data_IF_128773306109
#
_entry.id   IF_128773306109
#
_cell.length_a   1.000
_cell.length_b   1.000
_cell.length_c   1.000
_cell.angle_alpha   90.00
_cell.angle_beta   90.00
_cell.angle_gamma   90.00
#
_symmetry.space_group_name_H-M   'P 1'
#
loop_
_entity.id
_entity.type
_entity.pdbx_description
1 polymer ?
#
# COMPACT_ATOMS: atom_id res chain seq x y z
N UNK A 1 3.50 -5.30 6.62
CA UNK A 1 3.69 -6.35 5.83
C UNK A 1 2.69 -7.04 6.56
N UNK A 2 0.82 -7.61 5.92
CA UNK A 2 0.33 -7.98 6.54
C UNK A 2 0.42 -9.73 6.92
N UNK A 3 0.40 -10.66 7.53
CA UNK A 3 0.61 -11.95 7.23
C UNK A 3 -0.36 -12.58 6.07
N UNK A 4 -0.22 -13.90 5.11
CA UNK A 4 -0.82 -14.09 4.57
C UNK A 4 -2.09 -14.90 5.01
N UNK A 5 -3.45 -14.42 4.69
CA UNK A 5 -4.73 -15.46 5.19
C UNK A 5 -5.07 -16.48 3.97
N UNK A 6 -4.66 -17.95 4.61
CA UNK A 6 -4.82 -19.05 3.81
C UNK A 6 -6.45 -19.56 4.57
N UNK A 7 -6.80 -19.86 3.65
CA UNK A 7 -8.20 -20.68 4.39
C UNK A 7 -8.17 -22.47 3.98
N UNK A 8 -7.88 -23.19 4.55
CA UNK A 8 -8.33 -24.54 4.20
C UNK A 8 -9.86 -25.14 4.49
N UNK A 9 -10.04 -25.43 3.26
CA UNK A 9 -11.65 -25.70 2.74
C UNK A 9 -11.43 -27.08 2.63
N UNK A 10 -13.12 -27.64 2.57
CA UNK A 10 -13.06 -28.95 1.92
C UNK A 10 -14.69 -28.67 1.32
N UNK A 11 -14.85 -28.79 -0.28
CA UNK A 11 -16.15 -28.24 -0.58
C UNK A 11 -17.47 -29.17 0.25
N UNK A 12 -18.58 -28.95 0.54
CA UNK A 12 -19.83 -29.39 0.47
C UNK A 12 -19.91 -29.39 2.44
N UNK A 13 -19.11 -28.71 2.77
CA UNK A 13 -18.66 -28.83 4.67
C UNK A 13 -19.54 -27.09 4.63
N UNK A 14 -20.29 -27.06 5.29
CA UNK A 14 -21.19 -25.60 5.89
C UNK A 14 -20.42 -25.06 6.81
N UNK A 15 -19.45 -25.35 7.89
CA UNK A 15 -18.27 -24.65 8.52
C UNK A 15 -17.29 -23.93 7.81
N UNK A 16 -17.39 -24.42 6.64
CA UNK A 16 -16.47 -24.00 5.81
C UNK A 16 -16.62 -23.09 4.72
N UNK A 17 -17.92 -22.88 4.43
CA UNK A 17 -18.54 -21.88 3.83
C UNK A 17 -19.08 -20.85 4.93
N UNK A 18 -19.27 -21.22 6.16
CA UNK A 18 -19.26 -20.18 7.35
C UNK A 18 -18.32 -19.47 7.45
N UNK A 19 -17.00 -19.72 7.11
CA UNK A 19 -15.71 -19.36 7.46
C UNK A 19 -15.46 -18.16 6.61
N UNK A 20 -15.74 -19.29 4.75
CA UNK A 20 -15.54 -17.82 4.23
C UNK A 20 -16.46 -17.05 3.89
N UNK A 21 -17.67 -17.06 4.15
CA UNK A 21 -18.48 -15.89 4.35
C UNK A 21 -18.02 -15.34 5.34
N UNK A 22 -17.56 -15.65 6.39
CA UNK A 22 -17.35 -14.19 7.30
C UNK A 22 -16.18 -13.48 7.20
N UNK A 23 -14.97 -14.19 6.36
CA UNK A 23 -14.05 -13.50 5.86
C UNK A 23 -14.70 -12.69 4.70
N UNK A 24 -15.41 -12.75 3.70
CA UNK A 24 -16.04 -11.88 2.89
C UNK A 24 -16.74 -10.63 3.44
N UNK A 25 -17.11 -10.83 4.25
CA UNK A 25 -18.18 -10.08 5.14
C UNK A 25 -17.37 -8.77 6.05
N UNK A 26 -16.10 -8.98 5.94
CA UNK A 26 -14.75 -8.46 6.72
C UNK A 26 -14.13 -8.09 5.68
N UNK A 27 -14.57 -8.11 4.39
CA UNK A 27 -13.26 -7.59 3.55
C UNK A 27 -11.76 -8.13 3.45
N UNK A 28 -11.61 -9.41 3.96
CA UNK A 28 -10.43 -9.70 4.20
C UNK A 28 -9.76 -10.55 2.94
N UNK A 29 -8.57 -10.34 2.24
CA UNK A 29 -8.28 -11.28 1.24
C UNK A 29 -7.51 -12.45 1.72
N UNK A 30 -8.21 -13.78 1.55
CA UNK A 30 -7.70 -15.45 1.67
C UNK A 30 -7.63 -15.41 0.43
N UNK A 31 -6.05 -16.65 0.75
CA UNK A 31 -5.84 -17.21 -0.70
C UNK A 31 -7.04 -18.78 0.00
N UNK A 32 -8.19 -19.26 -1.17
CA UNK A 32 -9.20 -20.68 -0.81
C UNK A 32 -8.13 -21.92 -1.41
N UNK A 33 -8.05 -23.25 -0.47
CA UNK A 33 -7.21 -24.21 -0.54
C UNK A 33 -8.01 -25.08 0.02
N UNK A 34 -8.55 -26.07 -1.58
CA UNK A 34 -9.43 -27.27 -0.90
C UNK A 34 -8.91 -28.34 -0.83
N UNK A 35 -8.92 -29.10 -0.03
CA UNK A 35 -8.11 -30.51 0.78
C UNK A 35 -8.43 -31.28 -0.23
N UNK A 36 -9.72 -31.62 -0.97
CA UNK A 36 -9.99 -32.45 -1.97
C UNK A 36 -9.14 -32.61 -3.56
N UNK A 37 -8.40 -31.04 -3.65
CA UNK A 37 -8.49 -31.00 -4.84
C UNK A 37 -6.61 -30.57 -4.78
N UNK A 38 -5.77 -30.55 -3.41
CA UNK A 38 -4.91 -29.57 -3.21
C UNK A 38 -4.18 -30.86 -2.20
N UNK A 39 -3.71 -31.53 -2.55
CA UNK A 39 -3.17 -32.72 -2.18
C UNK A 39 -1.77 -32.06 -0.89
N UNK A 40 -1.32 -31.01 -1.31
CA UNK A 40 -0.60 -29.81 -0.52
C UNK A 40 -1.17 -29.46 0.87
N UNK A 41 -2.74 -29.15 0.52
CA UNK A 41 -3.31 -28.36 1.48
C UNK A 41 -3.23 -29.56 2.61
N UNK A 42 -3.22 -31.05 1.96
CA UNK A 42 -3.57 -32.15 3.22
C UNK A 42 -2.06 -32.61 3.96
N UNK A 43 -1.07 -32.28 3.21
CA UNK A 43 0.33 -32.39 3.70
C UNK A 43 0.73 -31.50 4.95
N UNK A 44 0.17 -30.04 4.56
CA UNK A 44 0.14 -29.03 5.96
C UNK A 44 -0.46 -28.87 6.90
N UNK A 45 -1.70 -29.62 7.11
CA UNK A 45 -2.48 -29.96 7.91
C UNK A 45 -1.85 -31.16 8.89
N UNK A 46 -1.94 -31.87 7.83
CA UNK A 46 -1.64 -33.68 8.62
C UNK A 46 0.03 -33.14 9.19
N UNK A 47 1.02 -32.28 8.77
CA UNK A 47 2.53 -31.99 9.15
C UNK A 47 2.20 -30.98 10.41
N UNK A 48 1.15 -30.65 10.66
CA UNK A 48 0.94 -29.24 11.79
C UNK A 48 0.17 -29.81 12.54
N UNK A 49 -1.25 -30.77 12.22
CA UNK A 49 -1.95 -30.97 13.61
C UNK A 49 -2.02 -32.67 13.86
N UNK A 50 -0.99 -33.43 13.23
CA UNK A 50 -1.46 -34.44 12.96
C UNK A 50 -2.49 -35.08 12.88
N UNK A 51 -3.38 -34.38 12.33
CA UNK A 51 -5.03 -34.94 10.79
C UNK A 51 -5.48 -33.82 9.95
N UNK A 52 -6.20 -34.32 9.01
CA UNK A 52 -6.64 -33.20 8.28
C UNK A 52 -7.90 -32.84 8.54
N UNK A 53 -8.06 -31.38 9.32
CA UNK A 53 -9.52 -31.08 10.03
C UNK A 53 -10.17 -29.86 9.15
N UNK A 54 -10.82 -29.46 8.95
CA UNK A 54 -11.51 -28.31 8.40
C UNK A 54 -12.47 -27.73 8.69
N UNK A 55 -12.93 -26.40 8.64
CA UNK A 55 -12.16 -24.99 7.85
C UNK A 55 -11.02 -25.30 9.39
N UNK A 56 -9.92 -24.74 8.50
CA UNK A 56 -8.82 -24.37 9.07
C UNK A 56 -8.14 -22.90 8.50
N UNK A 57 -8.18 -22.07 9.45
CA UNK A 57 -7.39 -20.69 8.99
C UNK A 57 -6.29 -20.61 9.30
N UNK A 58 -5.58 -20.12 8.41
CA UNK A 58 -4.02 -20.13 8.51
C UNK A 58 -3.60 -18.60 8.49
N UNK A 59 -2.84 -18.16 9.54
CA UNK A 59 -2.44 -16.73 9.09
C UNK A 59 -1.12 -16.88 9.82
N UNK A 60 -0.36 -16.49 8.76
CA UNK A 60 1.14 -16.47 8.86
C UNK A 60 1.97 -18.00 9.29
N UNK A 61 2.02 -17.95 10.23
CA UNK A 61 2.68 -19.27 11.27
C UNK A 61 1.36 -20.17 12.13
N UNK A 62 0.72 -19.38 12.13
CA UNK A 62 -0.65 -19.63 13.18
C UNK A 62 -1.77 -20.20 12.55
N UNK A 63 -2.54 -21.36 12.98
CA UNK A 63 -2.91 -21.97 12.53
C UNK A 63 -4.29 -22.20 13.31
N UNK A 64 -5.84 -21.24 13.05
CA UNK A 64 -6.53 -21.65 13.66
C UNK A 64 -7.97 -22.80 13.66
N UNK A 65 -8.41 -23.58 13.67
CA UNK A 65 -8.79 -24.59 13.47
C UNK A 65 -10.28 -24.56 13.72
N UNK A 66 -11.34 -24.62 12.94
CA UNK A 66 -12.97 -24.61 13.17
C UNK A 66 -13.14 -23.00 12.77
N UNK A 67 -15.04 -22.82 12.62
CA UNK A 67 -15.27 -21.25 12.76
C UNK A 67 -14.97 -20.95 14.01
N UNK A 68 -14.84 -20.01 14.40
CA UNK A 68 -14.11 -19.22 16.18
C UNK A 68 -14.46 -17.34 15.46
N UNK A 69 -15.59 -17.01 15.30
CA UNK A 69 -15.52 -15.70 14.62
C UNK A 69 -15.31 -14.34 16.02
N UNK A 70 -14.85 -14.62 17.16
CA UNK A 70 -13.84 -14.46 18.04
C UNK A 70 -12.77 -14.18 18.23
N UNK A 71 -11.92 -15.54 17.59
CA UNK A 71 -10.42 -15.72 17.87
C UNK A 71 -10.15 -15.31 15.75
N UNK A 72 -10.96 -15.55 15.11
CA UNK A 72 -10.95 -15.04 13.81
C UNK A 72 -10.66 -13.39 14.19
N UNK A 73 -11.81 -12.69 14.37
CA UNK A 73 -11.90 -11.24 14.92
C UNK A 73 -10.54 -10.45 15.23
N UNK A 74 -9.68 -11.60 16.67
CA UNK A 74 -8.59 -11.41 17.22
C UNK A 74 -7.88 -11.06 16.17
N UNK A 75 -7.40 -11.90 15.48
CA UNK A 75 -6.07 -12.52 15.05
C UNK A 75 -5.96 -12.21 13.45
N UNK A 76 -7.13 -12.04 12.64
CA UNK A 76 -7.35 -11.66 11.86
C UNK A 76 -6.40 -10.30 11.36
N UNK A 77 -5.56 -10.12 10.44
CA UNK A 77 -4.86 -9.30 10.31
C UNK A 77 -6.26 -8.22 10.25
N UNK A 78 -5.85 -7.08 11.31
CA UNK A 78 -6.44 -5.86 11.43
C UNK A 78 -6.22 -5.24 9.68
N UNK A 79 -7.58 -5.07 8.90
CA UNK A 79 -7.12 -4.59 7.66
C UNK A 79 -6.05 -2.90 7.65
N UNK A 80 -4.99 -3.07 8.04
CA UNK A 80 -4.19 -2.52 6.85
C UNK A 80 -4.16 -3.27 5.46
N UNK A 81 -5.16 -3.27 5.12
CA UNK A 81 -5.41 -3.79 3.10
C UNK A 81 -4.15 -3.30 2.95
N UNK A 82 -3.98 -4.32 1.52
CA UNK A 82 -3.39 -3.45 0.80
C UNK A 82 -3.68 -1.88 0.18
N UNK A 83 -2.97 -1.36 1.07
CA UNK A 83 -3.38 0.33 0.58
C UNK A 83 -3.09 0.30 -0.83
N UNK A 84 -4.52 0.94 -1.20
CA UNK A 84 -4.25 1.32 -2.89
C UNK A 84 -3.32 2.71 -2.48
N UNK A 85 -1.87 1.93 -3.20
CA UNK A 85 -0.87 3.33 -2.82
C UNK A 85 -0.48 3.50 -3.95
N UNK A 86 -1.36 5.01 -3.91
CA UNK A 86 -1.59 5.78 -4.84
C UNK A 86 0.24 6.12 -5.09
N UNK A 87 0.47 5.93 -6.33
CA UNK A 87 2.17 5.97 -6.30
C UNK A 87 2.58 7.71 -7.10
N UNK A 88 3.21 8.80 -6.39
CA UNK A 88 3.63 9.88 -6.49
C UNK A 88 4.27 10.08 -7.97
N UNK A 89 4.61 8.66 -8.55
CA UNK A 89 5.17 8.44 -10.07
C UNK A 89 6.20 9.46 -10.22
N UNK A 90 6.88 9.93 -9.51
CA UNK A 90 8.96 10.99 -9.53
C UNK A 90 9.70 9.79 -8.68
N UNK A 91 10.67 9.93 -8.94
CA UNK A 91 12.26 9.11 -7.95
C UNK A 91 11.84 10.60 -7.34
N UNK A 92 12.54 10.37 -5.93
CA UNK A 92 12.90 11.13 -4.63
C UNK A 92 13.95 10.78 -3.97
N UNK A 93 14.51 11.44 -3.60
CA UNK A 93 15.96 11.36 -2.73
C UNK A 93 15.80 12.74 -1.86
N UNK A 94 16.45 12.34 -0.46
CA UNK A 94 16.97 13.27 0.42
C UNK A 94 17.77 14.68 0.40
N UNK A 95 17.08 15.09 0.77
CA UNK A 95 18.40 16.61 0.54
C UNK A 95 19.13 16.40 1.18
N UNK A 96 20.66 17.01 0.90
CA UNK A 96 21.94 16.63 1.43
C UNK A 96 22.16 18.13 1.99
N UNK A 97 22.98 18.22 2.83
CA UNK A 97 23.83 19.59 2.62
C UNK A 97 24.22 19.88 1.49
N UNK A 98 24.83 19.34 0.85
CA UNK A 98 25.21 19.91 -1.17
C UNK A 98 24.62 20.21 -1.93
N UNK A 99 23.49 19.40 -1.67
CA UNK A 99 21.92 19.55 -2.87
C UNK A 99 21.47 20.62 -1.63
N UNK A 100 20.93 21.15 -0.71
CA UNK A 100 20.52 22.59 -0.44
C UNK A 100 21.47 23.96 -0.68
N UNK A 101 22.70 23.48 -0.54
CA UNK A 101 23.53 24.74 -0.78
C UNK A 101 23.27 24.96 -2.05
N UNK A 102 23.48 24.38 -2.85
CA UNK A 102 23.26 24.12 -4.56
C UNK A 102 21.82 24.83 -5.10
N UNK A 103 21.03 24.38 -4.59
CA UNK A 103 19.59 24.78 -4.58
C UNK A 103 19.15 26.13 -3.76
N UNK A 104 19.65 26.88 -3.07
CA UNK A 104 19.80 27.97 -1.93
C UNK A 104 18.58 27.78 -1.29
N UNK A 105 18.48 26.78 -0.55
CA UNK A 105 17.85 26.45 0.80
C UNK A 105 18.34 26.63 1.72
N UNK A 106 17.68 27.66 2.52
CA UNK A 106 17.79 27.89 4.22
C UNK A 106 18.70 27.04 5.08
N UNK A 107 18.10 25.51 4.65
CA UNK A 107 18.85 24.49 5.27
C UNK A 107 18.46 22.82 4.73
N UNK A 108 19.25 22.51 5.01
CA UNK A 108 19.15 20.95 4.23
C UNK A 108 17.68 19.65 4.87
N UNK A 109 16.53 20.16 4.48
CA UNK A 109 15.51 19.49 4.73
C UNK A 109 14.30 19.28 3.45
N UNK A 110 13.62 18.72 3.81
CA UNK A 110 12.65 18.19 1.89
C UNK A 110 13.61 17.21 1.14
N UNK A 111 13.03 16.98 0.30
CA UNK A 111 13.20 16.17 -0.63
C UNK A 111 13.16 16.59 -2.23
N UNK A 112 14.52 16.18 -2.86
CA UNK A 112 14.97 16.28 -3.94
C UNK A 112 13.92 15.41 -5.07
N UNK A 113 13.45 16.15 -5.95
CA UNK A 113 12.91 15.18 -7.18
C UNK A 113 13.48 14.78 -8.35
N UNK A 114 14.02 13.40 -9.01
CA UNK A 114 14.65 12.83 -9.78
C UNK A 114 13.68 13.22 -10.43
N UNK A 115 13.89 11.76 -11.44
CA UNK A 115 13.04 10.93 -12.99
C UNK A 115 11.19 11.49 -12.44
N UNK A 116 10.48 12.01 -13.26
CA UNK A 116 9.28 11.75 -13.10
C UNK A 116 8.64 10.82 -14.26
N UNK A 117 7.65 10.30 -13.81
CA UNK A 117 7.12 9.49 -15.14
C UNK A 117 5.92 9.95 -15.58
N UNK A 118 6.06 9.69 -17.14
CA UNK A 118 4.89 10.42 -18.26
C UNK A 118 3.66 9.83 -17.45
N UNK A 119 2.24 10.27 -17.78
CA UNK A 119 0.92 9.96 -16.97
C UNK A 119 1.24 10.44 -15.42
N UNK A 120 2.07 10.48 -14.65
CA UNK A 120 1.76 10.60 -13.16
C UNK A 120 1.24 11.40 -12.46
N UNK A 121 0.59 11.46 -11.46
CA UNK A 121 -0.32 12.52 -10.13
C UNK A 121 1.42 13.97 -10.39
N UNK A 122 2.63 13.17 -10.47
CA UNK A 122 3.66 14.25 -10.59
C UNK A 122 3.65 15.76 -11.80
N UNK A 123 3.69 14.68 -12.44
CA UNK A 123 3.74 15.12 -13.80
C UNK A 123 2.24 15.88 -14.45
N UNK A 124 1.32 15.50 -13.81
CA UNK A 124 0.07 16.13 -14.17
C UNK A 124 -0.32 17.44 -12.84
N UNK A 125 0.69 17.54 -11.79
CA UNK A 125 0.88 18.78 -11.02
C UNK A 125 1.95 19.47 -11.57
N UNK A 126 2.45 19.03 -12.55
CA UNK A 126 3.26 20.73 -12.93
C UNK A 126 4.59 20.15 -12.11
N UNK A 127 5.49 19.45 -11.50
CA UNK A 127 6.41 19.01 -11.02
C UNK A 127 7.16 18.64 -11.46
N UNK A 128 8.59 19.10 -11.76
CA UNK A 128 9.47 18.87 -12.91
C UNK A 128 11.07 18.43 -11.72
N UNK A 129 11.91 17.29 -12.80
CA UNK A 129 12.97 16.81 -11.90
C UNK A 129 13.62 18.26 -11.89
N UNK A 130 14.38 18.05 -10.33
CA UNK A 130 15.18 19.38 -9.64
C UNK A 130 14.44 19.82 -8.46
N UNK A 131 13.28 20.11 -8.57
CA UNK A 131 12.70 20.70 -7.58
C UNK A 131 12.80 19.93 -6.22
N UNK A 132 12.75 20.48 -5.15
CA UNK A 132 12.67 20.49 -3.94
C UNK A 132 11.56 20.80 -3.14
N UNK A 133 10.80 19.19 -2.51
CA UNK A 133 9.60 18.65 -1.92
C UNK A 133 10.12 19.46 -0.38
N UNK A 134 9.67 20.99 0.20
CA UNK A 134 9.62 21.00 1.36
C UNK A 134 9.24 20.80 2.68
N UNK A 135 7.50 20.40 2.16
CA UNK A 135 6.22 20.64 3.19
C UNK A 135 5.16 19.64 2.07
N UNK A 136 4.66 18.73 2.72
CA UNK A 136 3.31 18.74 2.94
C UNK A 136 2.07 19.01 3.66
N UNK A 137 1.04 19.53 3.03
CA UNK A 137 0.11 20.36 3.30
C UNK A 137 0.65 21.17 4.56
N UNK A 138 0.67 21.34 6.13
CA UNK A 138 0.97 22.26 6.61
C UNK A 138 2.17 21.25 7.87
N UNK A 139 2.32 20.49 6.73
CA UNK A 139 3.67 19.76 7.82
C UNK A 139 5.13 19.71 6.88
N UNK A 140 6.13 20.49 7.43
CA UNK A 140 7.10 20.27 6.79
C UNK A 140 8.47 19.06 6.72
N UNK A 141 9.18 18.62 5.64
CA UNK A 141 9.68 17.19 5.82
C UNK A 141 10.90 17.52 6.10
N UNK A 142 10.95 16.94 7.22
CA UNK A 142 12.24 16.75 7.90
C UNK A 142 13.23 15.38 8.42
N UNK A 143 12.32 14.39 7.52
CA UNK A 143 13.25 12.75 7.78
C UNK A 143 13.30 12.40 6.53
N UNK A 144 13.35 13.45 5.74
CA UNK A 144 13.84 13.22 3.93
C UNK A 144 12.45 12.42 3.15
N UNK A 145 13.08 11.98 2.16
CA UNK A 145 12.49 10.51 1.58
C UNK A 145 11.92 10.21 2.39
N UNK A 146 12.17 9.21 2.84
CA UNK A 146 11.17 7.88 3.61
C UNK A 146 10.00 8.80 4.17
N UNK A 147 10.16 10.16 4.77
CA UNK A 147 8.62 10.51 5.72
C UNK A 147 7.85 11.18 4.61
N UNK A 148 8.33 11.38 3.04
CA UNK A 148 7.52 11.46 1.87
C UNK A 148 7.05 10.54 1.56
N UNK A 149 7.95 9.23 1.40
CA UNK A 149 7.05 8.38 0.19
C UNK A 149 6.16 7.67 1.82
N UNK A 150 6.16 7.80 2.77
CA UNK A 150 5.21 6.84 4.05
C UNK A 150 3.94 8.02 3.73
N UNK A 151 4.18 9.36 3.40
CA UNK A 151 2.94 10.27 3.50
C UNK A 151 2.30 10.35 2.59
N UNK A 152 2.60 9.65 1.35
CA UNK A 152 2.19 9.69 0.48
C UNK A 152 1.45 8.01 0.18
N UNK A 153 2.27 7.07 0.81
CA UNK A 153 1.49 5.75 1.04
C UNK A 153 0.26 5.65 1.85
N UNK A 154 -0.02 6.75 2.99
CA UNK A 154 -1.36 6.78 3.75
C UNK A 154 -2.35 7.68 2.42
N UNK A 155 -2.01 7.90 1.53
CA UNK A 155 -3.15 8.72 0.62
C UNK A 155 -3.66 7.67 -0.04
N UNK A 156 -5.31 8.44 -0.16
CA UNK A 156 -6.32 7.58 -1.16
C UNK A 156 -6.29 7.82 -2.28
N UNK A 157 -6.63 6.76 -3.22
CA UNK A 157 -7.34 7.09 -4.76
C UNK A 157 -8.50 8.26 -4.54
N UNK A 158 -7.99 9.69 -5.33
CA UNK A 158 -8.98 10.22 -5.46
C UNK A 158 -8.56 11.64 -4.44
N UNK A 159 -8.03 11.05 -3.39
CA UNK A 159 -7.17 12.42 -2.56
C UNK A 159 -6.76 13.69 -3.07
N UNK A 160 -6.51 14.65 -2.74
CA UNK A 160 -5.49 15.39 -3.46
C UNK A 160 -4.42 16.03 -2.14
N UNK A 161 -3.04 15.79 -2.35
CA UNK A 161 -1.98 16.16 -1.63
C UNK A 161 -1.71 17.69 -2.00
N UNK A 162 -1.66 18.52 -1.25
CA UNK A 162 -0.86 19.85 -1.45
C UNK A 162 0.63 19.68 -1.05
N UNK A 163 1.59 20.43 -1.90
CA UNK A 163 3.10 20.25 -1.57
C UNK A 163 3.39 21.57 -1.64
N UNK A 164 4.50 21.72 -0.85
CA UNK A 164 5.31 23.20 -1.04
C UNK A 164 6.63 22.93 -1.67
N UNK A 165 6.97 22.77 -2.72
CA UNK A 165 7.87 22.86 -3.94
C UNK A 165 9.27 24.07 -3.31
N UNK A 166 9.98 24.38 -3.77
CA UNK A 166 11.32 25.08 -4.08
C UNK A 166 11.88 24.75 -5.14
N UNK A 167 11.44 25.88 -6.10
CA UNK A 167 12.11 26.21 -7.18
C UNK A 167 12.96 27.13 -7.88
N UNK A 168 14.21 27.38 -7.93
CA UNK A 168 14.51 28.76 -8.39
C UNK A 168 14.86 30.06 -7.31
N UNK A 169 14.77 29.33 -5.97
CA UNK A 169 14.87 30.23 -4.26
C UNK A 169 13.71 30.50 -4.59
N UNK A 170 12.37 30.32 -4.73
CA UNK A 170 11.15 30.78 -4.13
C UNK A 170 10.46 29.36 -4.06
N UNK A 171 9.62 29.18 -2.67
CA UNK A 171 8.73 28.58 -2.50
C UNK A 171 7.59 28.59 -3.58
N UNK A 172 6.77 27.12 -3.97
CA UNK A 172 5.81 27.00 -4.56
C UNK A 172 4.67 26.32 -4.07
N UNK A 173 3.65 26.71 -3.92
CA UNK A 173 2.53 25.61 -3.53
C UNK A 173 1.54 24.87 -4.85
N UNK A 174 1.96 23.51 -5.09
CA UNK A 174 0.78 22.54 -6.14
C UNK A 174 0.33 21.25 -5.48
N UNK A 175 -0.47 21.61 -5.47
CA UNK A 175 -1.94 20.65 -5.27
C UNK A 175 -1.81 19.01 -6.47
N UNK A 176 -1.39 17.82 -5.51
CA UNK A 176 -1.04 16.84 -6.23
C UNK A 176 -2.28 16.01 -6.18
N UNK A 177 -3.07 15.47 -7.20
CA UNK A 177 -4.36 15.09 -7.20
C UNK A 177 -4.12 13.59 -7.94
N UNK A 178 -4.18 12.38 -6.90
CA UNK A 178 -4.15 11.38 -6.96
C UNK A 178 -5.48 10.72 -7.59
N UNK A 179 -5.11 9.97 -8.67
CA UNK A 179 -6.37 9.54 -9.86
C UNK A 179 -6.99 8.14 -8.70
N UNK A 180 -8.18 8.15 -8.77
CA UNK A 180 -8.94 7.54 -8.30
C UNK A 180 -9.33 6.07 -9.56
N UNK A 181 -9.15 4.90 -9.93
CA UNK A 181 -8.74 3.62 -10.62
C UNK A 181 -10.70 3.62 -11.20
N UNK A 182 -11.08 5.11 -11.83
CA UNK A 182 -11.76 5.00 -12.57
C UNK A 182 -11.59 6.10 -13.54
N UNK A 183 -9.82 6.04 -14.30
CA UNK A 183 -9.99 6.18 -15.72
C UNK A 183 -8.90 5.71 -16.30
N UNK A 184 -9.46 5.01 -17.49
CA UNK A 184 -8.29 4.87 -18.56
C UNK A 184 -7.74 5.81 -19.10
N UNK A 185 -6.46 6.00 -19.08
CA UNK A 185 -5.48 7.09 -19.01
C UNK A 185 -5.71 7.40 -21.12
N UNK A 186 -6.28 8.26 -20.93
CA UNK A 186 -6.31 8.61 -22.33
C UNK A 186 -4.50 9.66 -22.78
N UNK A 187 -3.96 8.83 -23.64
CA UNK A 187 -2.61 9.07 -24.29
C UNK A 187 -2.83 10.70 -24.81
N UNK A 188 -2.85 11.75 -24.12
CA UNK A 188 -2.66 13.19 -24.92
C UNK A 188 -1.23 13.41 -24.61
N UNK A 189 -0.35 13.77 -25.60
CA UNK A 189 -0.23 13.93 -27.26
C UNK A 189 1.30 13.50 -27.41
N UNK A 190 1.35 13.20 -28.86
CA UNK A 190 2.62 13.24 -29.69
C UNK A 190 1.75 13.25 -31.18
N UNK A 191 2.72 14.49 -31.86
CA UNK A 191 2.54 14.48 -32.80
C UNK A 191 1.45 14.77 -33.99
#
# INVERSE_FOLDING_TARGET
>A
MADPVTVFVRAGDPACEATVRYLDQRGVAYSKRDVLTDPSATAILFGRLGKVTVPVVQIGERLLVGHDPVQLARFLPRDETAEPSVSFGAAVRGVTPEVAAAKGLPAPFGVEVGSVKPGSPAEAAGILPGDVITAIGAYTIHGGAEQFRRAVAMRRPGDTMALTLWRDGAGQEVAVAFPSEQQPGEPAAAG
#
